data_IF_435943234966
#
_entry.id   IF_435943234966
#
_cell.length_a   1.000
_cell.length_b   1.000
_cell.length_c   1.000
_cell.angle_alpha   90.00
_cell.angle_beta   90.00
_cell.angle_gamma   90.00
#
_symmetry.space_group_name_H-M   'P 1'
#
loop_
_entity.id
_entity.type
_entity.pdbx_description
1 polymer ?
#
# COMPACT_ATOMS: atom_id res chain seq x y z
N UNK A 1 17.81 10.40 -20.87
CA UNK A 1 17.16 11.37 -19.75
C UNK A 1 18.40 12.25 -19.03
N UNK A 2 17.98 13.64 -19.06
CA UNK A 2 19.43 13.98 -18.82
C UNK A 2 19.70 14.27 -17.03
N UNK A 3 20.61 14.42 -16.27
CA UNK A 3 20.77 14.40 -15.06
C UNK A 3 20.24 15.44 -14.54
N UNK A 4 19.81 16.30 -14.79
CA UNK A 4 18.69 17.75 -14.60
C UNK A 4 17.68 17.12 -14.15
N UNK A 5 16.93 16.69 -15.27
CA UNK A 5 15.66 15.92 -15.26
C UNK A 5 15.65 15.01 -13.91
N UNK A 6 15.99 13.86 -14.07
CA UNK A 6 15.82 12.89 -13.35
C UNK A 6 16.13 13.86 -11.56
N UNK A 7 16.94 14.46 -11.30
CA UNK A 7 16.57 15.01 -10.16
C UNK A 7 15.40 15.88 -10.06
N UNK A 8 15.16 16.72 -10.68
CA UNK A 8 13.96 17.51 -10.72
C UNK A 8 12.91 16.45 -10.90
N UNK A 9 12.09 15.50 -11.42
CA UNK A 9 11.39 14.15 -11.01
C UNK A 9 11.86 13.77 -9.41
N UNK A 10 12.79 13.52 -9.12
CA UNK A 10 12.79 12.65 -7.80
C UNK A 10 12.42 13.98 -6.63
N UNK A 11 12.77 15.59 -7.10
CA UNK A 11 12.57 16.55 -5.85
C UNK A 11 11.01 16.76 -6.09
N UNK A 12 10.45 16.73 -7.27
CA UNK A 12 8.62 16.54 -7.40
C UNK A 12 8.48 16.28 -6.84
N UNK A 13 8.29 14.15 -6.71
CA UNK A 13 7.72 13.05 -6.27
C UNK A 13 8.19 13.57 -4.28
N UNK A 14 9.50 13.74 -4.53
CA UNK A 14 9.22 14.13 -2.44
C UNK A 14 8.86 15.00 -1.96
N UNK A 15 8.73 16.14 -3.11
CA UNK A 15 8.08 17.62 -2.91
C UNK A 15 6.06 17.11 -2.46
N UNK A 16 5.53 16.41 -3.57
CA UNK A 16 4.18 16.08 -3.11
C UNK A 16 4.26 14.69 -1.97
N UNK A 17 5.21 13.73 -2.15
CA UNK A 17 4.74 13.07 -0.79
C UNK A 17 4.58 13.93 0.22
N UNK A 18 6.04 14.96 0.58
CA UNK A 18 5.50 15.56 1.73
C UNK A 18 4.43 16.53 1.45
N UNK A 19 4.10 17.07 0.47
CA UNK A 19 2.55 17.81 0.57
C UNK A 19 1.60 17.03 1.40
N UNK A 20 1.37 15.78 0.89
CA UNK A 20 0.25 14.57 1.52
C UNK A 20 0.29 14.77 2.72
N UNK A 21 1.62 14.64 3.54
CA UNK A 21 1.92 14.75 4.93
C UNK A 21 0.76 15.98 5.98
N UNK A 22 1.64 17.40 4.81
CA UNK A 22 0.97 18.55 5.22
C UNK A 22 -0.45 18.82 4.93
N UNK A 23 -1.18 18.35 4.31
CA UNK A 23 -2.37 18.28 4.22
C UNK A 23 -3.49 17.06 5.25
N UNK A 24 -2.66 16.02 5.32
CA UNK A 24 -3.66 15.44 6.39
C UNK A 24 -3.57 15.94 7.84
N UNK A 25 -2.50 16.74 7.75
CA UNK A 25 -2.48 17.99 9.71
C UNK A 25 -3.58 18.69 9.35
N UNK A 26 -4.04 19.13 8.25
CA UNK A 26 -5.27 20.17 8.13
C UNK A 26 -6.79 19.40 7.81
N UNK A 27 -6.23 18.56 7.04
CA UNK A 27 -7.59 17.50 6.25
C UNK A 27 -8.40 16.30 7.43
N UNK A 28 -7.03 15.80 7.51
CA UNK A 28 -7.14 14.64 8.23
C UNK A 28 -7.44 13.88 7.42
N UNK A 29 -7.83 13.41 5.93
CA UNK A 29 -7.33 12.96 4.94
C UNK A 29 -5.63 12.39 4.36
N UNK A 30 -6.02 10.73 4.85
CA UNK A 30 -4.55 9.85 5.00
C UNK A 30 -4.18 10.43 3.75
N UNK A 31 -2.61 10.49 3.49
CA UNK A 31 -1.19 10.78 2.97
C UNK A 31 -1.10 9.58 1.41
N UNK A 32 -2.03 8.55 1.44
CA UNK A 32 -1.75 7.34 0.42
C UNK A 32 -3.02 7.60 -0.11
N UNK A 33 -4.35 8.45 0.29
CA UNK A 33 -5.58 8.61 -0.72
C UNK A 33 -5.26 10.18 -1.03
N UNK A 34 -4.50 10.78 -0.73
CA UNK A 34 -4.12 12.51 -1.41
C UNK A 34 -3.01 11.72 -2.60
N UNK A 35 -2.26 10.49 -2.44
CA UNK A 35 -1.22 10.54 -3.30
C UNK A 35 -1.79 9.89 -4.49
N UNK A 36 -2.70 8.80 -4.39
CA UNK A 36 -3.98 8.06 -5.34
C UNK A 36 -4.61 9.07 -6.29
N UNK A 37 -5.70 10.57 -5.41
CA UNK A 37 -6.12 11.37 -6.35
C UNK A 37 -4.98 12.22 -7.08
N UNK A 38 -3.85 12.66 -6.60
CA UNK A 38 -2.75 13.27 -7.16
C UNK A 38 -2.38 12.45 -8.23
N UNK A 39 -2.07 10.86 -8.27
CA UNK A 39 -1.42 10.18 -9.43
C UNK A 39 -2.58 10.26 -10.50
N UNK A 40 -4.14 9.64 -10.01
CA UNK A 40 -5.63 9.79 -10.61
C UNK A 40 -5.32 11.20 -11.85
N UNK A 41 -5.05 12.33 -11.08
CA UNK A 41 -5.27 13.73 -11.79
C UNK A 41 -4.03 14.00 -12.72
N UNK A 42 -2.54 13.41 -12.69
CA UNK A 42 -1.83 13.44 -13.54
C UNK A 42 -1.79 12.27 -14.50
N UNK A 43 -2.03 11.07 -14.74
CA UNK A 43 -1.88 9.70 -15.58
C UNK A 43 -3.59 10.34 -16.47
N UNK A 44 -4.43 9.64 -16.03
CA UNK A 44 -5.63 9.74 -16.66
C UNK A 44 -6.41 10.79 -17.46
N UNK A 45 -6.31 11.74 -16.49
CA UNK A 45 -7.17 12.56 -16.29
C UNK A 45 -6.46 14.05 -17.06
N UNK A 46 -5.39 14.20 -17.16
CA UNK A 46 -4.30 15.03 -17.72
C UNK A 46 -3.84 14.65 -18.87
N UNK A 47 -3.72 13.16 -18.80
CA UNK A 47 -2.48 12.83 -19.72
C UNK A 47 -1.23 13.40 -19.97
N UNK A 48 -0.81 13.81 -18.11
CA UNK A 48 0.56 14.83 -18.65
C UNK A 48 1.47 13.30 -18.55
N UNK A 49 1.24 12.39 -18.05
CA UNK A 49 2.61 11.05 -17.93
C UNK A 49 2.06 9.83 -18.64
N UNK A 50 2.13 9.38 -19.56
CA UNK A 50 1.46 8.06 -20.60
C UNK A 50 2.03 6.38 -18.99
N UNK A 51 0.91 5.81 -18.96
CA UNK A 51 1.02 4.74 -17.92
C UNK A 51 1.56 3.68 -18.12
N UNK A 52 1.70 3.44 -19.92
CA UNK A 52 2.33 2.78 -20.38
C UNK A 52 4.40 2.86 -20.38
N UNK A 53 4.66 3.63 -20.13
CA UNK A 53 5.68 4.09 -19.68
C UNK A 53 6.23 3.62 -18.38
N UNK A 54 5.69 3.75 -17.28
CA UNK A 54 5.43 3.23 -15.93
C UNK A 54 5.43 1.85 -15.28
N UNK A 55 5.15 0.85 -17.24
CA UNK A 55 5.21 -0.38 -16.74
C UNK A 55 6.19 -1.12 -16.21
N UNK A 56 7.29 -0.65 -17.03
CA UNK A 56 8.77 -0.71 -16.45
C UNK A 56 9.48 -1.00 -15.05
N UNK A 57 8.95 0.83 -14.74
CA UNK A 57 9.24 1.17 -13.89
C UNK A 57 8.94 0.34 -12.13
N UNK A 58 7.29 0.48 -12.09
CA UNK A 58 6.68 -0.16 -11.34
C UNK A 58 7.40 -1.12 -10.78
N UNK A 59 7.75 -2.09 -10.88
CA UNK A 59 8.66 -3.21 -10.65
C UNK A 59 9.78 -3.15 -9.84
N UNK A 60 10.28 -2.15 -10.35
CA UNK A 60 11.77 -1.53 -9.49
C UNK A 60 11.69 -0.77 -8.43
N UNK A 61 10.56 -0.22 -8.83
CA UNK A 61 10.40 1.15 -7.45
C UNK A 61 9.45 0.76 -6.13
N UNK A 62 8.55 -0.46 -6.78
CA UNK A 62 7.95 -1.19 -5.93
C UNK A 62 8.64 -2.02 -4.82
N UNK A 63 9.60 -2.76 -5.88
CA UNK A 63 10.39 -3.81 -4.82
C UNK A 63 11.19 -2.79 -3.87
N UNK A 64 11.66 -1.97 -4.39
CA UNK A 64 12.72 -1.15 -3.71
C UNK A 64 12.31 -0.36 -2.52
N UNK A 65 10.71 0.11 -2.53
CA UNK A 65 9.77 0.43 -1.69
C UNK A 65 9.67 -0.51 -1.01
N UNK A 66 9.35 -1.88 -1.27
CA UNK A 66 9.02 -2.85 -0.45
C UNK A 66 9.73 -3.33 0.48
N UNK A 67 11.40 -3.21 0.09
CA UNK A 67 12.32 -3.58 0.28
C UNK A 67 12.81 -2.63 1.84
N UNK A 68 12.42 -0.90 1.31
CA UNK A 68 13.06 0.02 2.91
C UNK A 68 11.55 -0.32 4.10
N UNK A 69 10.14 -0.47 3.53
CA UNK A 69 9.21 -0.53 4.40
C UNK A 69 9.49 -2.12 5.37
N UNK A 70 10.10 -3.10 4.74
CA UNK A 70 10.14 -3.93 5.41
C UNK A 70 11.66 -4.01 6.42
N UNK A 71 12.19 -3.43 5.69
CA UNK A 71 13.58 -2.52 7.04
C UNK A 71 13.17 -2.24 7.98
N UNK A 72 12.18 -0.96 7.51
CA UNK A 72 11.90 -0.19 9.26
C UNK A 72 11.12 -0.97 9.79
N UNK A 73 10.18 -2.04 9.16
CA UNK A 73 9.25 -2.68 10.41
C UNK A 73 9.95 -3.49 10.88
N UNK A 74 11.39 -4.02 10.24
CA UNK A 74 11.56 -5.57 11.10
C UNK A 74 12.63 -4.38 12.25
N UNK A 75 13.48 -3.45 12.24
CA UNK A 75 14.59 -2.57 12.89
C UNK A 75 13.03 -2.06 13.97
N UNK A 76 12.11 -1.44 13.45
CA UNK A 76 10.63 -1.23 15.02
C UNK A 76 10.39 -2.28 15.26
N UNK A 77 10.70 -3.51 15.02
CA UNK A 77 10.08 -4.95 15.99
C UNK A 77 10.61 -5.39 17.07
N UNK A 78 9.20 -5.21 18.22
CA UNK A 78 9.97 -5.56 19.02
C UNK A 78 9.81 -7.00 19.43
N UNK A 79 11.23 -7.74 19.43
CA UNK A 79 10.99 -9.22 19.29
C UNK A 79 10.60 -9.75 20.81
N UNK A 80 11.72 -9.06 21.62
CA UNK A 80 10.70 -9.22 23.30
C UNK A 80 9.73 -9.48 23.90
N UNK A 81 8.89 -8.44 23.10
CA UNK A 81 7.78 -8.56 23.97
C UNK A 81 6.79 -9.48 22.99
N UNK A 82 7.17 -10.10 21.50
CA UNK A 82 6.32 -11.28 20.94
C UNK A 82 6.53 -12.29 21.35
N UNK A 83 7.83 -12.75 21.81
CA UNK A 83 8.16 -14.28 22.33
C UNK A 83 7.27 -14.82 23.00
N UNK A 84 6.50 -13.91 24.21
CA UNK A 84 5.66 -14.61 25.13
C UNK A 84 4.32 -14.88 24.98
N UNK A 85 3.91 -14.47 23.64
CA UNK A 85 2.91 -14.74 22.77
C UNK A 85 2.87 -15.10 21.28
N UNK A 86 3.92 -15.50 21.01
CA UNK A 86 4.10 -15.70 19.44
C UNK A 86 2.78 -16.63 18.51
N UNK A 87 2.58 -17.86 19.62
CA UNK A 87 1.59 -18.78 18.97
C UNK A 87 0.16 -18.06 19.20
N UNK A 88 -0.37 -17.32 19.82
CA UNK A 88 -0.98 -16.16 19.73
C UNK A 88 -1.47 -15.35 18.71
N UNK A 89 -0.56 -14.42 18.36
CA UNK A 89 0.03 -13.58 17.49
C UNK A 89 -0.60 -14.28 15.64
N UNK A 90 0.50 -15.60 15.73
CA UNK A 90 0.56 -16.30 14.53
C UNK A 90 -1.15 -16.66 14.26
N UNK A 91 -1.26 -17.71 15.36
CA UNK A 91 -2.47 -18.20 15.29
C UNK A 91 -4.20 -16.93 14.85
N UNK A 92 -3.69 -16.23 15.36
CA UNK A 92 -4.33 -14.72 15.52
C UNK A 92 -4.29 -13.91 13.61
N UNK A 93 -3.27 -13.62 13.07
CA UNK A 93 -2.92 -13.39 12.31
C UNK A 93 -3.46 -14.09 10.78
N UNK A 94 -3.24 -15.24 11.09
CA UNK A 94 -3.13 -16.51 10.25
C UNK A 94 -4.80 -16.87 10.26
N UNK A 95 -5.49 -16.84 11.41
CA UNK A 95 -7.23 -16.98 11.24
C UNK A 95 -8.37 -16.12 10.21
N UNK A 96 -7.40 -14.55 10.89
CA UNK A 96 -8.29 -13.68 10.17
C UNK A 96 -7.87 -13.45 8.91
N UNK A 97 -6.30 -13.21 8.58
CA UNK A 97 -5.92 -13.44 7.71
C UNK A 97 -6.63 -14.62 6.36
N UNK A 98 -6.94 -15.93 6.40
CA UNK A 98 -8.05 -16.67 6.36
C UNK A 98 -9.40 -16.50 5.85
N UNK A 99 -9.89 -16.05 6.98
CA UNK A 99 -11.26 -15.44 7.40
C UNK A 99 -11.48 -14.34 6.14
N UNK A 100 -10.60 -13.35 6.30
CA UNK A 100 -10.19 -11.95 5.57
C UNK A 100 -11.05 -11.94 3.96
N UNK A 101 -10.04 -13.03 3.80
CA UNK A 101 -9.38 -13.88 2.24
C UNK A 101 -10.31 -14.68 1.68
N UNK A 102 -11.42 -15.06 2.30
CA UNK A 102 -12.41 -16.08 2.20
C UNK A 102 -14.04 -15.27 1.98
N UNK A 103 -14.07 -14.65 3.08
CA UNK A 103 -15.04 -13.51 2.76
C UNK A 103 -15.03 -12.60 1.65
N UNK A 104 -13.82 -11.98 1.13
CA UNK A 104 -13.69 -10.92 0.06
C UNK A 104 -13.97 -11.91 -1.20
N UNK A 105 -13.26 -13.09 -1.37
CA UNK A 105 -12.94 -13.69 -2.48
C UNK A 105 -14.55 -14.46 -2.64
N UNK A 106 -15.48 -14.88 -1.48
CA UNK A 106 -16.72 -15.55 -1.35
C UNK A 106 -17.86 -14.24 -2.12
N UNK A 107 -18.11 -13.31 -1.19
CA UNK A 107 -18.30 -12.08 -2.30
C UNK A 107 -17.85 -11.39 -3.78
N UNK A 108 -16.70 -11.55 -3.99
CA UNK A 108 -16.73 -11.50 -5.44
C UNK A 108 -17.01 -12.40 -5.98
N UNK A 109 -17.05 -13.88 -5.45
CA UNK A 109 -17.49 -14.58 -6.66
C UNK A 109 -19.51 -14.62 -6.81
N UNK A 110 -19.83 -14.60 -5.28
CA UNK A 110 -21.31 -14.78 -5.27
C UNK A 110 -22.12 -13.45 -6.00
N UNK A 111 -21.34 -12.37 -6.04
CA UNK A 111 -22.27 -10.88 -6.17
C UNK A 111 -21.72 -10.98 -7.55
N UNK A 112 -20.42 -10.97 -8.10
CA UNK A 112 -20.13 -10.42 -9.53
C UNK A 112 -19.52 -11.18 -9.91
N UNK A 113 -19.82 -13.18 -9.56
CA UNK A 113 -19.60 -13.97 -10.72
C UNK A 113 -18.18 -13.94 -11.53
N UNK A 114 -17.19 -13.84 -10.11
CA UNK A 114 -15.55 -13.70 -10.78
C UNK A 114 -15.27 -14.85 -10.81
N UNK A 115 -13.82 -14.54 -11.30
CA UNK A 115 -12.94 -16.17 -11.08
C UNK A 115 -12.43 -16.62 -10.35
N UNK A 116 -12.98 -17.74 -9.42
CA UNK A 116 -12.36 -17.82 -7.79
C UNK A 116 -10.90 -18.00 -7.56
N UNK A 117 -9.92 -17.90 -8.75
CA UNK A 117 -8.29 -17.66 -8.71
C UNK A 117 -8.31 -15.85 -8.13
N UNK A 118 -8.61 -15.43 -9.29
CA UNK A 118 -8.56 -14.08 -9.08
C UNK A 118 -9.34 -12.94 -7.53
N UNK A 119 -10.74 -13.64 -7.53
CA UNK A 119 -11.29 -13.55 -6.18
C UNK A 119 -10.34 -13.45 -5.20
N UNK A 120 -9.87 -14.85 -5.24
CA UNK A 120 -8.91 -15.27 -3.82
C UNK A 120 -7.64 -14.69 -4.03
N UNK A 121 -7.09 -14.11 -5.09
CA UNK A 121 -5.61 -13.48 -4.91
C UNK A 121 -6.06 -12.03 -4.28
N UNK A 122 -7.08 -11.13 -5.04
CA UNK A 122 -7.73 -10.13 -4.27
C UNK A 122 -8.18 -10.09 -2.80
N UNK A 123 -8.75 -11.44 -2.45
CA UNK A 123 -8.87 -11.31 -0.87
C UNK A 123 -7.58 -11.57 -0.23
N UNK A 124 -6.29 -12.57 -0.71
CA UNK A 124 -4.99 -12.24 -0.25
C UNK A 124 -4.51 -10.78 0.23
N UNK A 125 -4.28 -9.87 -1.11
CA UNK A 125 -4.19 -8.76 -1.30
C UNK A 125 -4.48 -7.79 -0.23
N UNK A 126 -5.99 -8.10 -0.57
CA UNK A 126 -6.48 -7.24 1.03
C UNK A 126 -6.69 -7.89 2.43
N UNK A 127 -5.70 -8.72 2.61
CA UNK A 127 -6.32 -9.36 4.06
C UNK A 127 -5.17 -8.70 4.96
N UNK A 128 -3.93 -8.38 4.59
CA UNK A 128 -2.85 -7.30 4.93
C UNK A 128 -3.05 -6.19 5.51
N UNK A 129 -3.01 -6.04 7.03
CA UNK A 129 -3.35 -4.94 8.11
C UNK A 129 -2.03 -4.01 7.79
N UNK A 130 -2.85 -2.81 7.65
CA UNK A 130 -1.56 -1.94 8.00
C UNK A 130 -1.85 -0.81 9.36
N UNK A 131 -0.56 -0.80 10.00
CA UNK A 131 -0.47 -0.07 11.42
C UNK A 131 -0.94 1.06 11.39
N UNK A 132 -0.78 1.85 10.29
CA UNK A 132 -1.77 3.19 10.61
C UNK A 132 -3.14 3.36 10.33
N UNK A 133 -3.91 2.80 9.97
CA UNK A 133 -5.28 2.75 9.87
C UNK A 133 -6.22 2.09 11.79
N UNK A 134 -4.46 1.41 12.21
CA UNK A 134 -5.36 0.74 13.82
C UNK A 134 -4.97 1.78 14.49
N UNK A 135 -3.74 2.76 14.47
CA UNK A 135 -3.64 3.65 15.36
C UNK A 135 -4.33 4.54 15.12
N UNK A 136 -5.26 5.36 14.06
CA UNK A 136 -5.86 6.40 13.91
C UNK A 136 -7.08 6.11 14.53
N UNK A 137 -7.76 4.70 15.10
CA UNK A 137 -8.80 4.35 16.19
C UNK A 137 -8.48 4.25 17.17
N UNK A 138 -6.86 4.22 17.61
CA UNK A 138 -7.26 4.30 19.33
C UNK A 138 -6.48 5.94 19.54
#
# INVERSE_FOLDING_TARGET
MDLETIMLIIGAVILIGFSGRMIYRWTRVPESLFLIIFGLILGPVTNFIDGSSLFELIPIVSAAALIAILIESGITFDISRLLGNVWFAVAFTLIIGVLTTLLVAGLLIFFLNWNPLYAMLLGLVSSGTTTVTAMALL
#
